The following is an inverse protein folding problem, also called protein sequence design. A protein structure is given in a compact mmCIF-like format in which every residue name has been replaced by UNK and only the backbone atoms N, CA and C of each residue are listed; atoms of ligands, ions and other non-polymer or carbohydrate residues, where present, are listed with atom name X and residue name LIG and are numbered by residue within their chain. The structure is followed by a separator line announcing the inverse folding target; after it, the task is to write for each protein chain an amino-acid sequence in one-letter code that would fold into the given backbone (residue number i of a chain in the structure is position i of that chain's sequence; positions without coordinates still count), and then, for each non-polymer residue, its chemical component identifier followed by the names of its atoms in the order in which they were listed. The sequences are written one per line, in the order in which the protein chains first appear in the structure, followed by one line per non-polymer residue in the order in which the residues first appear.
data_IF_883835250160
#
_entry.id   IF_883835250160
#
_cell.length_a   1.000
_cell.length_b   1.000
_cell.length_c   1.000
_cell.angle_alpha   90.00
_cell.angle_beta   90.00
_cell.angle_gamma   90.00
#
_symmetry.space_group_name_H-M   'P 1'
#
loop_
_entity.id
_entity.type
_entity.pdbx_description
1 polymer ?
#
# COMPACT_ATOMS: atom_id res chain seq x y z
N UNK A 1 -9.13 -2.28 1.61
CA UNK A 1 -9.95 -3.29 1.92
C UNK A 1 -10.65 -3.08 3.20
N UNK A 2 -10.54 -2.62 4.20
CA UNK A 2 -10.76 -2.53 5.76
C UNK A 2 -12.35 -1.21 5.36
N UNK A 3 -12.19 -0.03 4.60
CA UNK A 3 -13.27 0.85 4.75
C UNK A 3 -14.41 0.20 3.60
N UNK A 4 -14.23 -0.73 2.39
CA UNK A 4 -14.79 -1.20 1.60
C UNK A 4 -16.07 -2.38 2.61
N UNK A 5 -15.11 -3.25 3.36
CA UNK A 5 -15.08 -3.82 3.91
C UNK A 5 -16.99 -3.30 5.15
N UNK A 6 -16.14 -2.43 5.49
CA UNK A 6 -17.68 -1.78 6.62
C UNK A 6 -18.48 -1.20 5.48
N UNK A 7 -18.48 -0.64 4.53
CA UNK A 7 -19.63 -0.64 3.58
C UNK A 7 -20.24 -1.24 3.79
N UNK A 8 -19.91 -2.48 3.08
CA UNK A 8 -20.50 -3.85 2.52
C UNK A 8 -21.62 -4.27 3.82
N UNK A 9 -20.90 -4.03 5.32
CA UNK A 9 -21.66 -4.32 6.11
C UNK A 9 -22.75 -3.36 6.80
N UNK A 10 -22.35 -2.09 6.65
CA UNK A 10 -23.34 -1.63 6.38
C UNK A 10 -24.53 -1.61 5.47
N UNK A 11 -24.76 -1.71 3.94
CA UNK A 11 -25.20 -2.14 3.48
C UNK A 11 -25.93 -3.56 3.70
N UNK A 12 -25.75 -4.39 4.05
CA UNK A 12 -26.51 -5.68 5.15
C UNK A 12 -27.48 -5.03 5.76
N UNK A 13 -26.62 -4.08 7.27
CA UNK A 13 -27.42 -3.63 8.07
C UNK A 13 -28.38 -3.11 7.51
N UNK A 14 -28.58 -2.14 6.89
CA UNK A 14 -29.97 -0.79 5.79
C UNK A 14 -30.28 -1.77 5.13
N UNK A 15 -30.58 -3.58 4.90
CA UNK A 15 -31.42 -4.40 4.53
C UNK A 15 -31.24 -4.12 3.02
N UNK A 16 -30.59 -3.51 2.41
CA UNK A 16 -29.89 -2.83 1.20
C UNK A 16 -29.15 -4.32 0.30
N UNK A 17 -28.23 -5.21 1.17
CA UNK A 17 -27.46 -6.38 0.80
C UNK A 17 -27.90 -7.83 1.23
N UNK A 18 -28.52 -8.21 0.36
CA UNK A 18 -29.23 -9.93 0.56
C UNK A 18 -27.45 -11.19 0.75
N UNK A 19 -27.63 -11.59 1.99
CA UNK A 19 -26.33 -12.68 1.80
C UNK A 19 -26.97 -13.73 1.17
N UNK A 20 -25.67 -14.70 0.63
CA UNK A 20 -26.31 -15.91 -0.05
C UNK A 20 -25.23 -16.93 1.01
N UNK A 21 -26.41 -17.95 1.06
CA UNK A 21 -26.37 -19.32 1.58
C UNK A 21 -25.23 -20.25 0.85
N UNK A 22 -24.48 -21.12 0.88
CA UNK A 22 -23.76 -21.93 0.05
C UNK A 22 -23.92 -23.53 0.40
N UNK A 23 -24.64 -23.56 1.62
CA UNK A 23 -25.04 -24.75 2.20
C UNK A 23 -27.09 -24.59 2.73
N UNK A 24 -27.49 -25.53 2.70
CA UNK A 24 -28.79 -25.50 3.65
C UNK A 24 -28.52 -25.21 4.89
N UNK A 25 -27.54 -25.60 6.11
CA UNK A 25 -26.97 -25.02 7.06
C UNK A 25 -25.55 -24.44 7.15
N UNK A 26 -25.56 -23.74 5.68
CA UNK A 26 -23.78 -22.99 6.42
C UNK A 26 -24.40 -21.36 6.38
N UNK A 27 -23.53 -20.70 6.86
CA UNK A 27 -23.49 -19.15 7.22
C UNK A 27 -23.54 -18.46 5.94
N UNK A 28 -24.32 -17.45 6.11
CA UNK A 28 -24.49 -16.09 5.14
C UNK A 28 -23.49 -15.86 4.67
N UNK A 29 -23.10 -15.78 3.22
CA UNK A 29 -21.79 -15.28 2.95
C UNK A 29 -22.56 -13.58 2.28
N UNK A 30 -21.59 -12.34 2.30
CA UNK A 30 -22.13 -11.32 2.28
C UNK A 30 -20.17 -11.02 0.85
N UNK A 31 -18.97 -11.76 1.58
CA UNK A 31 -17.72 -11.88 0.71
C UNK A 31 -16.73 -12.56 1.27
N UNK A 32 -15.52 -12.51 0.59
CA UNK A 32 -14.12 -12.99 1.01
C UNK A 32 -13.17 -11.59 0.51
N UNK A 33 -12.26 -11.62 1.59
CA UNK A 33 -11.24 -11.39 1.24
C UNK A 33 -10.26 -11.86 0.52
N UNK A 34 -8.96 -11.73 -0.38
CA UNK A 34 -7.90 -12.10 -0.42
C UNK A 34 -6.73 -10.73 -0.28
N UNK A 35 -5.57 -10.96 -0.61
CA UNK A 35 -4.89 -10.16 -0.26
C UNK A 35 -4.99 -8.91 -1.29
N UNK A 36 -5.18 -9.74 -2.16
CA UNK A 36 -5.28 -8.90 -3.55
C UNK A 36 -6.56 -9.11 -4.55
N UNK A 37 -7.92 -9.62 -3.81
CA UNK A 37 -8.61 -9.67 -4.58
C UNK A 37 -10.30 -9.89 -3.99
N UNK A 38 -11.36 -9.59 -4.15
CA UNK A 38 -12.65 -9.67 -3.72
C UNK A 38 -13.64 -10.09 -4.52
N UNK A 39 -14.06 -11.72 -3.56
CA UNK A 39 -15.49 -12.36 -4.04
C UNK A 39 -16.49 -11.65 -3.21
N UNK A 40 -17.82 -11.05 -4.37
CA UNK A 40 -18.98 -10.45 -3.35
C UNK A 40 -19.82 -11.56 -3.57
N UNK A 41 -20.51 -11.76 -2.42
CA UNK A 41 -21.73 -12.81 -2.77
C UNK A 41 -23.18 -11.92 -2.29
N UNK A 42 -23.85 -12.00 -2.97
CA UNK A 42 -24.91 -11.18 -3.15
C UNK A 42 -26.37 -12.57 -3.72
N UNK A 43 -27.32 -12.27 -3.72
CA UNK A 43 -28.90 -12.68 -3.83
C UNK A 43 -28.77 -11.85 -5.55
N UNK A 44 -29.09 -13.50 -7.03
CA UNK A 44 -28.90 -12.72 -8.24
C UNK A 44 -30.29 -12.11 -8.29
N UNK A 45 -30.50 -10.54 -8.22
CA UNK A 45 -31.69 -9.83 -8.77
C UNK A 45 -31.04 -8.45 -9.30
N UNK A 46 -31.79 -8.04 -10.25
CA UNK A 46 -31.09 -6.66 -10.93
C UNK A 46 -30.82 -5.20 -9.84
N UNK A 47 -32.05 -5.26 -8.43
CA UNK A 47 -32.00 -4.79 -7.54
C UNK A 47 -30.80 -5.05 -6.99
N UNK A 48 -29.85 -6.24 -6.15
CA UNK A 48 -28.58 -6.44 -5.86
C UNK A 48 -27.74 -5.87 -6.78
N UNK A 49 -27.71 -5.99 -7.98
CA UNK A 49 -26.47 -6.14 -8.50
C UNK A 49 -26.32 -4.13 -9.21
N UNK A 50 -27.57 -3.54 -8.61
CA UNK A 50 -27.31 -1.91 -9.00
C UNK A 50 -27.02 -1.56 -7.60
N UNK A 51 -27.35 -1.77 -6.86
CA UNK A 51 -26.98 -1.74 -5.00
C UNK A 51 -25.26 -1.89 -4.83
N UNK A 52 -24.39 -3.40 -5.46
CA UNK A 52 -23.18 -3.50 -5.50
C UNK A 52 -22.55 -2.42 -6.52
N UNK A 53 -23.28 -2.28 -7.81
CA UNK A 53 -22.70 -1.19 -8.51
C UNK A 53 -22.28 0.28 -8.11
N UNK A 54 -23.66 0.58 -7.40
CA UNK A 54 -23.64 2.25 -7.12
C UNK A 54 -22.88 2.18 -5.69
N UNK A 55 -23.12 1.00 -4.81
CA UNK A 55 -21.63 0.96 -3.62
C UNK A 55 -20.26 1.06 -3.87
N UNK A 56 -19.81 0.39 -5.18
CA UNK A 56 -18.24 0.44 -5.89
C UNK A 56 -17.88 1.51 -6.63
N UNK A 57 -19.01 2.14 -7.04
CA UNK A 57 -18.79 3.50 -7.49
C UNK A 57 -18.82 4.59 -6.85
N UNK A 58 -19.62 4.38 -5.59
CA UNK A 58 -19.23 5.60 -3.94
C UNK A 58 -18.14 5.23 -3.50
N UNK A 59 -17.31 3.92 -3.70
CA UNK A 59 -16.19 3.85 -3.18
C UNK A 59 -15.29 4.36 -4.06
N UNK A 60 -15.26 4.14 -5.05
CA UNK A 60 -14.36 4.37 -6.06
C UNK A 60 -14.58 5.89 -5.98
N UNK A 61 -14.89 6.71 -6.15
CA UNK A 61 -15.23 7.86 -5.83
C UNK A 61 -14.64 8.66 -5.02
N UNK A 62 -14.42 7.86 -4.04
CA UNK A 62 -14.16 8.61 -2.31
C UNK A 62 -12.67 8.28 -2.20
N UNK A 63 -12.14 7.01 -2.92
CA UNK A 63 -10.57 6.52 -3.04
C UNK A 63 -9.68 7.07 -4.61
N UNK A 64 -10.23 7.88 -5.33
CA UNK A 64 -9.92 8.56 -6.60
C UNK A 64 -9.64 7.04 -7.52
N UNK A 65 -10.35 5.91 -7.42
CA UNK A 65 -10.03 4.81 -7.96
C UNK A 65 -11.47 4.95 -9.53
N UNK A 66 -10.68 4.10 -10.73
CA UNK A 66 -11.79 3.75 -11.56
C UNK A 66 -12.34 2.57 -11.21
N UNK A 67 -13.54 2.13 -11.31
CA UNK A 67 -13.97 1.20 -11.42
C UNK A 67 -13.85 0.29 -13.06
N UNK A 68 -13.56 -0.49 -13.38
CA UNK A 68 -13.86 -1.07 -14.58
C UNK A 68 -14.93 -2.38 -14.53
N UNK A 69 -16.19 -2.14 -15.53
CA UNK A 69 -17.26 -3.24 -15.33
C UNK A 69 -16.73 -4.17 -16.52
N UNK A 70 -15.90 -4.16 -17.23
CA UNK A 70 -15.58 -5.04 -18.31
C UNK A 70 -15.65 -6.46 -17.97
N UNK A 71 -16.97 -7.73 -18.50
CA UNK A 71 -16.72 -8.46 -18.17
C UNK A 71 -17.10 -9.34 -16.66
N UNK A 72 -18.39 -8.92 -16.14
CA UNK A 72 -18.30 -9.69 -15.00
C UNK A 72 -18.15 -11.29 -15.36
N UNK A 73 -17.71 -12.25 -14.71
CA UNK A 73 -17.40 -13.68 -14.85
C UNK A 73 -18.77 -14.04 -14.28
N UNK A 74 -19.71 -14.41 -14.74
CA UNK A 74 -20.62 -14.97 -14.21
C UNK A 74 -21.22 -16.57 -14.18
N UNK A 75 -20.62 -16.91 -12.93
CA UNK A 75 -20.12 -18.56 -12.84
C UNK A 75 -22.16 -19.09 -12.82
N UNK A 76 -21.89 -20.05 -13.23
CA UNK A 76 -23.58 -20.33 -12.58
C UNK A 76 -22.86 -22.15 -12.13
N UNK A 77 -23.08 -22.70 -11.31
CA UNK A 77 -23.88 -23.85 -10.47
C UNK A 77 -25.06 -24.19 -10.27
N UNK A 78 -25.27 -25.45 -10.48
CA UNK A 78 -26.41 -26.28 -11.00
C UNK A 78 -27.43 -25.93 -10.07
N UNK A 79 -27.42 -24.81 -9.07
CA UNK A 79 -28.49 -24.52 -8.25
C UNK A 79 -28.43 -23.00 -7.82
N UNK A 80 -27.62 -22.45 -9.00
CA UNK A 80 -27.86 -20.83 -8.41
C UNK A 80 -27.20 -20.00 -9.54
N UNK A 81 -27.63 -19.05 -10.10
CA UNK A 81 -27.27 -18.03 -11.10
C UNK A 81 -26.26 -17.08 -10.72
N UNK A 82 -25.51 -16.48 -10.70
CA UNK A 82 -24.66 -15.38 -10.05
C UNK A 82 -24.36 -14.40 -11.07
N UNK A 83 -25.11 -12.96 -10.83
CA UNK A 83 -25.46 -12.44 -11.90
C UNK A 83 -24.66 -11.04 -11.96
N UNK A 84 -23.71 -11.21 -11.34
CA UNK A 84 -22.30 -10.01 -11.63
C UNK A 84 -21.27 -10.25 -10.45
N UNK A 85 -20.24 -10.65 -11.07
CA UNK A 85 -18.49 -10.37 -10.02
C UNK A 85 -18.10 -8.94 -10.66
N UNK A 86 -18.13 -7.86 -9.62
CA UNK A 86 -17.21 -6.86 -9.28
C UNK A 86 -15.94 -7.47 -9.08
N UNK A 87 -14.72 -7.56 -9.62
CA UNK A 87 -13.66 -7.30 -9.31
C UNK A 87 -12.50 -6.21 -9.12
N UNK A 88 -12.00 -5.72 -7.60
CA UNK A 88 -11.24 -4.77 -7.79
C UNK A 88 -10.14 -5.27 -6.92
N UNK A 89 -9.08 -4.91 -8.01
CA UNK A 89 -7.54 -5.56 -7.44
C UNK A 89 -6.89 -3.87 -6.62
N UNK A 90 -6.14 -4.21 -5.81
CA UNK A 90 -5.82 -3.07 -4.66
C UNK A 90 -4.31 -3.57 -4.22
N UNK A 91 -3.94 -4.36 -4.91
CA UNK A 91 -2.49 -5.26 -4.65
C UNK A 91 -1.20 -4.20 -4.76
N UNK A 92 -1.74 -2.99 -4.97
CA UNK A 92 -0.28 -2.04 -4.86
C UNK A 92 0.36 -2.03 -6.42
N UNK A 93 1.38 -1.19 -6.97
CA UNK A 93 2.09 -0.47 -7.69
C UNK A 93 2.51 -1.55 -8.67
N UNK A 94 3.19 -2.63 -7.72
CA UNK A 94 3.86 -3.73 -8.52
C UNK A 94 3.19 -5.13 -8.87
N UNK A 95 2.15 -5.45 -7.89
CA UNK A 95 1.33 -6.66 -8.02
C UNK A 95 0.16 -6.18 -8.77
N UNK A 96 -0.26 -5.15 -8.19
CA UNK A 96 -1.93 -4.77 -9.31
C UNK A 96 -1.18 -5.12 -11.26
N UNK A 97 -0.53 -4.66 -11.68
CA UNK A 97 -0.30 -4.24 -13.56
C UNK A 97 -0.07 -6.49 -13.69
N UNK A 98 0.80 -7.24 -13.26
CA UNK A 98 0.82 -8.43 -13.47
C UNK A 98 -0.97 -9.75 -13.05
N UNK A 99 -1.25 -9.14 -12.32
CA UNK A 99 -2.47 -9.73 -11.44
C UNK A 99 -3.83 -9.46 -12.82
N UNK A 100 -4.02 -7.92 -13.37
CA UNK A 100 -4.38 -7.73 -14.31
C UNK A 100 -3.79 -8.29 -15.98
N UNK A 101 -3.06 -8.43 -16.31
CA UNK A 101 -2.73 -8.96 -17.38
C UNK A 101 -3.43 -10.80 -17.15
N UNK A 102 -2.99 -11.65 -15.96
CA UNK A 102 -3.21 -12.81 -15.52
C UNK A 102 -4.73 -12.92 -15.38
N UNK A 103 -5.46 -11.76 -15.59
CA UNK A 103 -6.89 -11.85 -15.42
C UNK A 103 -7.57 -11.60 -16.85
N UNK A 104 -6.42 -11.66 -18.14
CA UNK A 104 -6.87 -11.28 -19.30
C UNK A 104 -7.32 -9.92 -19.83
N UNK A 105 -7.01 -8.99 -19.17
CA UNK A 105 -6.92 -7.98 -19.68
C UNK A 105 -5.59 -7.52 -20.73
N UNK A 106 -5.67 -6.60 -21.71
CA UNK A 106 -4.90 -6.27 -22.75
C UNK A 106 -4.67 -5.29 -23.32
N UNK A 107 -5.29 -4.38 -22.33
CA UNK A 107 -4.83 -2.60 -22.08
C UNK A 107 -3.42 -2.73 -22.36
N UNK A 108 -2.29 -2.21 -23.36
CA UNK A 108 -1.26 -1.72 -23.27
C UNK A 108 0.00 -0.61 -22.34
N UNK A 109 -1.13 -0.23 -21.75
CA UNK A 109 -0.76 0.83 -20.68
C UNK A 109 -0.56 0.20 -19.02
N UNK A 110 -1.07 -1.31 -18.85
CA UNK A 110 -1.13 -2.21 -17.79
C UNK A 110 0.37 -2.16 -17.89
N UNK A 111 0.73 -1.94 -16.45
CA UNK A 111 2.50 -2.17 -16.06
C UNK A 111 3.48 -0.73 -16.20
N UNK A 112 2.74 0.12 -17.04
CA UNK A 112 3.40 1.26 -17.56
C UNK A 112 3.62 2.18 -16.71
N UNK A 113 4.34 3.49 -16.98
CA UNK A 113 4.54 4.51 -15.98
C UNK A 113 4.72 4.48 -14.64
N UNK A 114 5.21 3.63 -14.12
CA UNK A 114 5.87 2.84 -12.67
C UNK A 114 6.95 4.05 -12.38
N UNK A 115 6.65 4.89 -11.12
CA UNK A 115 7.67 5.61 -10.79
C UNK A 115 8.40 5.76 -9.44
N UNK A 116 9.27 5.32 -8.98
CA UNK A 116 10.16 5.23 -7.74
C UNK A 116 10.86 6.33 -7.17
N UNK A 117 10.77 6.51 -6.07
CA UNK A 117 11.74 7.29 -5.31
C UNK A 117 12.57 6.79 -4.99
N UNK A 118 13.70 7.30 -5.33
CA UNK A 118 15.01 6.54 -5.29
C UNK A 118 15.32 7.41 -3.56
N UNK A 119 15.00 6.62 -2.58
CA UNK A 119 15.96 7.23 -0.95
C UNK A 119 17.04 6.56 -1.03
N UNK A 120 18.26 7.42 -0.07
CA UNK A 120 19.55 7.55 -0.52
C UNK A 120 19.84 7.61 1.78
N UNK A 121 20.01 6.85 2.88
CA UNK A 121 20.15 7.25 4.23
C UNK A 121 21.40 7.15 4.46
N UNK A 122 21.77 7.67 5.18
CA UNK A 122 23.15 8.15 5.81
C UNK A 122 22.86 8.14 7.56
N UNK A 123 23.56 7.51 8.25
CA UNK A 123 23.46 7.38 9.49
C UNK A 123 24.81 7.98 10.71
N UNK A 124 24.72 8.95 11.54
CA UNK A 124 25.61 9.38 12.50
C UNK A 124 25.74 8.97 13.67
N UNK A 125 26.82 8.33 14.51
CA UNK A 125 26.93 7.83 15.99
C UNK A 125 27.65 9.23 16.12
N UNK A 126 26.87 9.66 17.19
CA UNK A 126 27.34 10.57 18.20
C UNK A 126 28.44 10.08 19.70
N UNK A 127 29.44 10.24 19.37
CA UNK A 127 29.88 9.22 20.86
C UNK A 127 29.63 9.94 22.37
N UNK A 128 29.65 9.63 23.68
CA UNK A 128 29.75 10.07 24.10
C UNK A 128 31.44 10.76 25.04
N UNK A 129 31.38 12.17 24.60
CA UNK A 129 32.21 12.89 25.68
C UNK A 129 31.93 14.15 26.11
N UNK A 130 32.76 14.19 27.26
CA UNK A 130 32.55 15.65 28.66
C UNK A 130 32.35 17.01 27.97
N UNK A 131 33.31 17.17 26.37
CA UNK A 131 32.95 18.54 25.84
C UNK A 131 32.61 18.11 24.34
N UNK A 132 31.78 17.37 23.87
CA UNK A 132 30.70 16.97 22.53
C UNK A 132 29.41 17.39 22.88
N UNK A 133 29.04 17.92 22.01
CA UNK A 133 27.68 18.03 21.92
C UNK A 133 27.03 17.14 20.79
N UNK A 134 26.00 16.10 20.96
CA UNK A 134 25.33 16.78 21.92
C UNK A 134 25.43 15.79 23.19
N UNK A 135 24.70 16.64 24.44
CA UNK A 135 24.94 16.10 26.17
C UNK A 135 24.89 14.56 26.08
N UNK A 136 25.14 13.85 27.18
CA UNK A 136 25.36 12.58 27.17
C UNK A 136 23.92 12.13 27.34
N UNK A 137 23.22 13.36 27.99
CA UNK A 137 21.42 12.48 27.98
C UNK A 137 20.36 12.78 27.20
N UNK A 138 21.36 13.32 25.94
CA UNK A 138 20.90 13.70 24.82
C UNK A 138 20.39 12.27 24.28
N UNK A 139 19.02 12.14 23.37
CA UNK A 139 18.74 10.80 22.33
C UNK A 139 18.08 11.60 21.44
N UNK A 140 18.91 10.52 19.97
CA UNK A 140 18.22 11.04 18.67
C UNK A 140 16.65 11.06 18.77
N UNK A 141 15.96 10.14 19.30
CA UNK A 141 14.43 10.15 19.19
C UNK A 141 13.52 11.16 19.96
N UNK A 142 14.49 12.05 21.05
CA UNK A 142 13.80 13.01 21.21
C UNK A 142 13.46 14.68 21.16
N UNK A 143 12.72 14.79 20.35
CA UNK A 143 12.09 16.01 19.78
C UNK A 143 10.69 16.06 18.98
N UNK A 144 10.78 16.98 17.84
CA UNK A 144 10.01 16.57 17.49
C UNK A 144 9.78 15.76 15.92
N UNK A 145 8.59 15.40 15.47
CA UNK A 145 8.63 14.20 14.26
C UNK A 145 8.79 14.92 13.12
N UNK A 146 10.38 14.66 12.01
CA UNK A 146 10.35 15.28 10.97
C UNK A 146 10.33 16.83 10.72
N UNK A 147 11.44 17.08 11.96
CA UNK A 147 11.30 18.57 12.06
C UNK A 147 11.93 19.48 10.96
N UNK A 148 13.29 18.91 10.48
CA UNK A 148 13.62 19.86 9.33
C UNK A 148 13.80 19.03 7.85
N UNK A 149 13.55 19.96 7.11
CA UNK A 149 13.90 19.51 5.66
C UNK A 149 14.68 20.64 4.67
N UNK A 150 15.48 20.09 4.07
CA UNK A 150 16.39 20.65 3.13
C UNK A 150 15.69 21.18 1.86
N UNK A 151 15.27 22.04 1.24
CA UNK A 151 15.50 22.25 -0.52
C UNK A 151 16.95 22.34 -1.07
N UNK A 152 17.91 22.18 -0.44
CA UNK A 152 19.27 22.88 -0.70
C UNK A 152 19.37 22.27 -2.14
N UNK A 153 19.33 21.07 -2.22
CA UNK A 153 19.63 20.27 -3.37
C UNK A 153 18.13 19.85 -4.18
N UNK A 154 16.89 20.42 -3.87
CA UNK A 154 16.05 20.17 -5.04
C UNK A 154 15.93 20.67 -6.79
N UNK A 155 17.16 21.17 -6.55
CA UNK A 155 17.19 22.01 -7.70
C UNK A 155 18.67 21.98 -8.45
N UNK A 156 19.14 20.80 -8.42
CA UNK A 156 19.77 20.18 -8.63
C UNK A 156 20.71 20.42 -10.40
N UNK A 157 21.97 20.98 -10.24
CA UNK A 157 22.33 21.70 -11.54
C UNK A 157 21.46 22.65 -12.53
N UNK A 158 20.30 23.13 -11.91
CA UNK A 158 19.27 24.25 -12.39
C UNK A 158 18.23 23.28 -13.52
N UNK A 159 18.54 21.31 -12.87
CA UNK A 159 17.86 20.65 -14.08
C UNK A 159 16.27 20.95 -13.74
N UNK A 160 15.96 21.30 -12.71
CA UNK A 160 14.41 21.32 -12.05
C UNK A 160 14.25 20.13 -11.43
N UNK A 161 15.25 19.07 -11.44
CA UNK A 161 14.87 17.81 -10.40
C UNK A 161 16.35 17.80 -9.68
N UNK A 162 16.03 17.21 -8.65
CA UNK A 162 17.20 16.96 -7.23
C UNK A 162 16.48 16.32 -6.21
N UNK A 163 16.81 16.39 -5.15
CA UNK A 163 16.93 15.78 -3.60
C UNK A 163 16.06 16.66 -2.18
N UNK A 164 15.25 16.16 -1.96
CA UNK A 164 14.96 17.18 -0.50
C UNK A 164 15.31 16.03 0.53
N UNK A 165 16.49 16.99 1.13
CA UNK A 165 16.66 16.16 2.52
C UNK A 165 15.75 16.34 3.59
N UNK A 166 16.31 15.09 4.09
CA UNK A 166 15.10 15.09 5.61
C UNK A 166 15.73 14.10 6.60
N UNK A 167 15.29 14.51 7.94
CA UNK A 167 15.56 13.47 9.29
C UNK A 167 14.52 13.17 9.59
N UNK A 168 14.43 11.59 9.44
CA UNK A 168 13.36 10.71 9.84
C UNK A 168 12.77 10.58 10.63
N UNK A 169 11.37 10.43 11.60
CA UNK A 169 11.43 9.58 12.88
C UNK A 169 11.93 8.28 12.63
N UNK A 170 12.79 7.93 13.48
CA UNK A 170 13.33 6.85 13.25
C UNK A 170 13.29 6.26 14.64
N UNK A 171 12.42 4.87 14.88
CA UNK A 171 12.25 4.52 15.89
C UNK A 171 13.21 2.84 16.15
N UNK A 172 13.36 2.09 17.44
CA UNK A 172 14.27 1.27 17.45
C UNK A 172 13.73 -0.19 16.35
N UNK A 173 12.70 -0.36 16.23
CA UNK A 173 11.75 -0.97 15.46
C UNK A 173 11.83 -0.66 13.45
N UNK A 174 11.99 0.63 13.35
CA UNK A 174 12.28 1.14 11.67
C UNK A 174 13.74 0.95 11.90
N UNK A 175 14.39 1.79 12.54
CA UNK A 175 16.04 1.06 12.79
C UNK A 175 16.76 -0.03 12.27
N UNK A 176 15.82 -1.23 13.12
CA UNK A 176 16.66 -2.80 13.10
C UNK A 176 16.17 -2.95 11.64
N UNK A 177 15.25 -2.47 11.07
CA UNK A 177 14.71 -2.91 9.80
C UNK A 177 15.68 -2.34 8.28
N UNK A 178 16.08 -0.64 8.64
CA UNK A 178 16.31 -0.25 7.49
C UNK A 178 17.76 -0.51 7.78
N UNK A 179 18.65 -0.86 8.81
CA UNK A 179 20.10 -0.98 8.96
C UNK A 179 20.31 -2.36 8.40
N UNK A 180 21.26 -2.07 7.18
CA UNK A 180 21.70 -3.26 6.57
C UNK A 180 22.27 -4.34 7.97
N UNK A 181 21.74 -5.95 7.59
CA UNK A 181 22.25 -7.01 8.43
C UNK A 181 23.60 -7.75 7.37
N UNK A 182 24.87 -7.39 8.58
CA UNK A 182 26.02 -7.80 8.14
C UNK A 182 26.00 -9.12 9.10
N UNK A 183 25.65 -8.70 10.65
CA UNK A 183 25.93 -10.20 11.07
C UNK A 183 25.50 -10.44 12.64
N UNK A 184 25.12 -10.84 13.39
CA UNK A 184 24.42 -10.71 14.88
C UNK A 184 25.08 -9.61 15.83
N UNK A 185 26.49 -9.68 15.71
CA UNK A 185 27.34 -8.77 16.42
C UNK A 185 26.92 -7.79 16.16
N UNK A 186 27.11 -6.79 14.92
CA UNK A 186 27.08 -5.71 13.97
C UNK A 186 25.43 -5.04 14.32
N UNK A 187 24.46 -6.17 14.48
CA UNK A 187 23.42 -5.26 14.46
C UNK A 187 23.19 -4.78 15.81
N UNK A 188 23.56 -5.93 16.90
CA UNK A 188 23.28 -5.67 18.31
C UNK A 188 24.11 -4.22 18.67
N UNK A 189 25.39 -4.06 18.29
CA UNK A 189 26.13 -3.21 18.42
C UNK A 189 25.72 -1.61 17.88
N UNK A 190 24.79 -2.08 17.01
CA UNK A 190 24.27 -1.05 15.73
C UNK A 190 23.09 -0.30 17.22
N UNK A 191 22.44 -1.43 17.48
CA UNK A 191 20.96 -1.10 18.30
C UNK A 191 21.42 -0.78 19.69
N UNK A 192 22.45 -0.97 20.53
CA UNK A 192 22.80 -0.62 21.29
C UNK A 192 23.18 0.92 21.18
N UNK A 193 24.09 1.29 20.36
CA UNK A 193 24.20 2.80 19.64
C UNK A 193 23.13 3.76 19.08
N UNK A 194 21.75 3.05 19.05
CA UNK A 194 20.81 3.19 18.44
C UNK A 194 20.10 5.18 19.16
N UNK A 195 19.89 5.13 20.30
CA UNK A 195 19.57 6.55 21.07
C UNK A 195 21.07 7.47 20.80
N UNK A 196 21.91 7.32 20.06
CA UNK A 196 22.80 8.58 19.88
C UNK A 196 22.82 8.24 18.50
N UNK A 197 22.20 7.73 17.23
CA UNK A 197 22.70 7.76 16.00
C UNK A 197 21.28 8.13 15.66
N UNK A 198 22.07 9.51 15.16
CA UNK A 198 20.75 10.24 13.66
C UNK A 198 20.71 9.50 12.25
N UNK A 199 19.62 10.25 11.86
CA UNK A 199 19.69 9.66 10.39
C UNK A 199 19.37 10.81 9.61
N UNK A 200 19.93 10.82 8.43
CA UNK A 200 19.21 11.77 7.27
C UNK A 200 19.05 11.06 5.70
N UNK A 201 18.03 11.00 5.31
CA UNK A 201 18.07 10.65 3.51
C UNK A 201 17.82 11.68 2.69
N UNK A 202 18.04 11.49 1.57
CA UNK A 202 18.06 11.78 0.43
C UNK A 202 17.20 11.64 -0.27
N UNK A 203 15.29 12.83 -0.57
CA UNK A 203 14.70 11.65 -1.50
C UNK A 203 14.86 12.26 -2.58
N UNK A 204 15.55 11.74 -3.85
CA UNK A 204 15.34 11.98 -4.97
C UNK A 204 14.20 11.97 -5.67
N UNK A 205 13.90 12.81 -6.72
CA UNK A 205 12.56 12.70 -7.66
C UNK A 205 13.51 11.74 -9.13
N UNK A 206 12.49 10.68 -9.09
CA UNK A 206 12.40 10.38 -10.43
C UNK A 206 12.19 10.81 -11.78
N UNK A 207 13.75 10.72 -12.83
CA UNK A 207 13.41 11.51 -14.00
C UNK A 207 12.28 10.82 -14.83
N UNK A 208 12.80 9.36 -14.49
CA UNK A 208 12.47 7.92 -15.58
C UNK A 208 11.18 7.38 -15.21
N UNK A 209 10.67 6.37 -16.04
CA UNK A 209 9.18 5.31 -15.65
C UNK A 209 9.62 3.97 -15.82
N UNK A 210 9.63 2.84 -14.96
CA UNK A 210 9.16 2.11 -15.21
C UNK A 210 7.91 1.00 -16.00
N UNK A 211 8.68 -0.29 -16.01
CA UNK A 211 7.47 -0.92 -16.39
C UNK A 211 7.89 -2.32 -15.02
N UNK A 212 6.35 -2.48 -14.97
CA UNK A 212 5.97 -3.84 -13.99
C UNK A 212 5.58 -5.11 -15.73
N UNK A 213 6.12 -6.56 -15.49
CA UNK A 213 5.44 -6.93 -15.82
C UNK A 213 5.32 -8.12 -15.14
N UNK A 214 4.67 -9.36 -15.78
CA UNK A 214 4.36 -10.78 -14.85
C UNK A 214 5.95 -11.18 -15.31
N UNK A 215 6.78 -11.40 -14.49
CA UNK A 215 7.85 -12.08 -14.48
C UNK A 215 7.72 -13.87 -15.14
N UNK A 216 8.09 -14.39 -16.12
CA UNK A 216 8.17 -15.19 -16.56
C UNK A 216 9.12 -16.54 -15.67
N UNK A 217 8.00 -17.51 -15.39
CA UNK A 217 8.45 -18.45 -14.23
C UNK A 217 9.56 -19.50 -15.40
#
# INVERSE_FOLDING_TARGET
MEFLSQHIIKNIDDGLWKLVRLSRNGHPLSRLFFTDDVLLFAKETKSQALNIDSMLKQFAKYFGLKVNATNPRFSSTRRGKISSIVASTACGALSTPPLLERSGLKNKNIGRNLHLYPVTMASGYFPIAPELWPEEHKKSYEGGIMTAMSTVATDFNKSGYGAVIQTPSSHPGLFSILMPWNSGTDIKDRMHKFSRTAHVFALARDQASGTVVDSPN
#
